data_IF_378314652261
#
_entry.id   IF_378314652261
#
_cell.length_a   1.000
_cell.length_b   1.000
_cell.length_c   1.000
_cell.angle_alpha   90.00
_cell.angle_beta   90.00
_cell.angle_gamma   90.00
#
_symmetry.space_group_name_H-M   'P 1'
#
loop_
_entity.id
_entity.type
_entity.pdbx_description
1 polymer ?
#
# COMPACT_ATOMS: atom_id res chain seq x y z
N UNK A 1 -9.44 -0.83 38.97
CA UNK A 1 -9.83 -1.22 37.70
C UNK A 1 -8.86 -0.49 36.84
N UNK A 2 -8.02 -1.65 36.29
CA UNK A 2 -7.15 -1.80 35.02
C UNK A 2 -8.20 -1.21 33.95
N UNK A 3 -8.25 0.09 33.34
CA UNK A 3 -8.74 0.30 31.81
C UNK A 3 -7.72 0.25 30.84
N UNK A 4 -7.68 -1.02 30.49
CA UNK A 4 -6.91 -1.84 29.15
C UNK A 4 -7.71 -0.53 28.01
N UNK A 5 -6.81 0.27 27.70
CA UNK A 5 -7.45 1.31 26.89
C UNK A 5 -6.44 0.84 25.67
N UNK A 6 -7.26 -0.25 24.93
CA UNK A 6 -7.43 -0.58 23.37
C UNK A 6 -7.07 0.54 22.56
N UNK A 7 -5.54 1.08 22.74
CA UNK A 7 -5.95 1.98 21.50
C UNK A 7 -5.64 1.12 20.24
N UNK A 8 -6.57 0.97 19.66
CA UNK A 8 -6.51 0.09 18.32
C UNK A 8 -6.17 0.86 16.84
N UNK A 9 -5.13 1.59 17.31
CA UNK A 9 -4.84 2.29 16.39
C UNK A 9 -3.71 1.27 15.07
N UNK A 10 -4.67 1.08 13.67
CA UNK A 10 -4.06 0.07 12.77
C UNK A 10 -3.32 0.71 12.37
N UNK A 11 -2.06 -0.50 12.30
CA UNK A 11 -0.75 -0.10 11.50
C UNK A 11 -0.58 -0.38 9.77
N UNK A 12 -0.48 0.49 9.67
CA UNK A 12 -0.44 0.45 8.19
C UNK A 12 0.53 -0.66 7.38
N UNK A 13 1.43 -0.81 8.33
CA UNK A 13 2.68 -1.70 8.03
C UNK A 13 1.88 -3.04 7.49
N UNK A 14 2.58 -3.87 6.54
CA UNK A 14 1.97 -4.76 6.10
C UNK A 14 1.97 -4.94 4.69
N UNK A 15 1.68 -5.94 3.89
CA UNK A 15 1.05 -6.24 2.96
C UNK A 15 -0.09 -6.02 2.42
N UNK A 16 -0.32 -5.61 1.42
CA UNK A 16 -2.09 -4.43 0.88
C UNK A 16 -2.16 -5.04 -0.38
N UNK A 17 -3.52 -5.83 -0.68
CA UNK A 17 -3.59 -7.04 -2.38
C UNK A 17 -5.13 -6.06 -2.39
N UNK A 18 -4.93 -6.06 -3.74
CA UNK A 18 -6.71 -6.02 -4.11
C UNK A 18 -6.37 -7.21 -5.68
N UNK A 19 -7.50 -7.35 -5.80
CA UNK A 19 -7.91 -7.96 -7.49
C UNK A 19 -7.30 -7.34 -8.36
N UNK A 20 -6.50 -8.34 -9.89
CA UNK A 20 -6.09 -7.35 -10.73
C UNK A 20 -7.10 -7.72 -11.60
N UNK A 21 -7.46 -6.14 -12.00
CA UNK A 21 -9.11 -6.54 -13.03
C UNK A 21 -8.83 -7.30 -14.29
N UNK A 22 -9.59 -8.35 -14.95
CA UNK A 22 -9.71 -8.66 -15.96
C UNK A 22 -8.57 -10.49 -15.58
N UNK A 23 -7.91 -10.57 -14.11
CA UNK A 23 -7.79 -11.51 -14.32
C UNK A 23 -7.74 -12.23 -13.14
N UNK A 24 -9.35 -13.76 -13.09
CA UNK A 24 -9.49 -13.84 -11.50
C UNK A 24 -8.85 -14.94 -11.05
N UNK A 25 -8.35 -14.46 -9.91
CA UNK A 25 -7.94 -14.91 -8.80
C UNK A 25 -6.05 -14.56 -8.53
N UNK A 26 -6.19 -13.41 -9.41
CA UNK A 26 -4.90 -13.11 -9.26
C UNK A 26 -4.60 -11.65 -8.60
N UNK A 27 -4.17 -11.42 -7.78
CA UNK A 27 -3.84 -10.11 -6.57
C UNK A 27 -2.74 -9.07 -7.07
N UNK A 28 -2.78 -8.56 -6.98
CA UNK A 28 -1.50 -6.99 -6.85
C UNK A 28 -1.53 -6.16 -5.65
N UNK A 29 -0.71 -5.74 -5.56
CA UNK A 29 -0.50 -4.62 -4.48
C UNK A 29 1.12 -4.49 -3.91
N UNK A 30 1.42 -4.08 -2.73
CA UNK A 30 2.60 -3.66 -2.01
C UNK A 30 2.70 -4.04 -0.42
N UNK A 31 3.90 -4.44 0.15
CA UNK A 31 4.31 -4.55 1.30
C UNK A 31 5.19 -2.90 2.02
N UNK A 32 4.44 -3.08 2.91
CA UNK A 32 4.84 -1.11 3.77
C UNK A 32 5.41 -2.23 4.74
N UNK A 33 7.24 -2.11 4.77
CA UNK A 33 7.95 -2.21 5.88
C UNK A 33 8.08 -1.53 7.24
N UNK A 34 8.42 -2.04 8.70
CA UNK A 34 8.38 -1.01 9.38
C UNK A 34 9.35 -0.17 9.40
N UNK A 35 10.69 -0.35 8.21
CA UNK A 35 11.58 0.47 8.24
C UNK A 35 11.83 1.41 7.33
N UNK A 36 10.06 1.29 6.68
CA UNK A 36 10.20 2.59 5.89
C UNK A 36 10.04 2.10 4.19
N UNK A 37 11.03 0.96 4.21
CA UNK A 37 10.82 0.04 2.81
C UNK A 37 9.95 -0.21 1.91
N UNK A 38 9.24 -0.48 1.21
CA UNK A 38 8.25 -1.23 0.14
C UNK A 38 8.76 -1.78 -1.01
N UNK A 39 8.11 -2.77 -1.13
CA UNK A 39 7.84 -3.89 -2.28
C UNK A 39 6.97 -3.85 -2.92
N UNK A 40 7.02 -4.43 -3.96
CA UNK A 40 5.92 -4.98 -5.22
C UNK A 40 5.09 -6.27 -4.74
N UNK A 41 3.89 -6.51 -4.83
CA UNK A 41 3.14 -7.95 -5.02
C UNK A 41 3.05 -7.91 -6.57
N UNK A 42 3.52 -9.10 -6.96
CA UNK A 42 2.46 -9.32 -8.57
C UNK A 42 2.43 -8.50 -9.46
N UNK A 43 3.97 -7.43 -9.66
CA UNK A 43 3.73 -5.97 -10.23
C UNK A 43 5.18 -6.22 -11.01
N UNK A 44 4.98 -6.57 -12.51
CA UNK A 44 6.25 -6.47 -13.13
C UNK A 44 6.91 -5.07 -13.56
N UNK A 45 6.18 -4.24 -14.14
CA UNK A 45 6.77 -2.57 -14.44
C UNK A 45 6.61 -1.42 -13.29
N UNK A 46 6.12 -2.01 -12.33
CA UNK A 46 6.03 -0.87 -10.96
C UNK A 46 6.61 -1.51 -10.03
N UNK A 47 7.75 -0.92 -9.33
CA UNK A 47 8.76 -1.45 -8.32
C UNK A 47 8.37 -0.17 -7.34
N UNK A 48 7.73 -0.86 -6.25
CA UNK A 48 7.55 -0.16 -4.88
C UNK A 48 9.03 -0.08 -4.23
N UNK A 49 9.81 0.85 -3.61
CA UNK A 49 11.52 0.71 -3.15
C UNK A 49 10.90 1.40 -1.44
N UNK A 50 10.30 2.46 -1.58
CA UNK A 50 9.96 3.10 -0.44
C UNK A 50 8.64 4.06 0.23
N UNK A 51 8.32 3.76 1.35
CA UNK A 51 7.21 4.57 1.87
C UNK A 51 7.62 5.69 2.89
N UNK A 52 6.27 6.56 3.16
CA UNK A 52 6.10 7.25 4.43
C UNK A 52 4.90 7.77 4.84
N UNK A 53 4.75 7.55 5.94
CA UNK A 53 3.27 8.61 6.60
C UNK A 53 2.89 9.71 6.96
N UNK A 54 2.54 10.47 6.76
CA UNK A 54 2.97 12.21 6.83
C UNK A 54 1.45 12.19 6.64
N UNK A 55 0.42 12.05 8.85
CA UNK A 55 -0.70 12.48 8.65
C UNK A 55 -1.67 11.39 8.12
N UNK A 56 -2.67 11.78 7.16
CA UNK A 56 -2.69 11.78 6.66
C UNK A 56 -2.72 11.20 4.91
N UNK A 57 -1.52 11.14 5.26
CA UNK A 57 -0.85 10.93 3.50
C UNK A 57 0.15 9.57 3.49
N UNK A 58 -0.07 9.04 2.51
CA UNK A 58 1.02 8.03 2.27
C UNK A 58 1.38 8.33 1.00
N UNK A 59 2.94 8.68 0.83
CA UNK A 59 3.82 8.76 0.31
C UNK A 59 4.31 7.87 -0.24
N UNK A 60 4.56 7.16 -1.76
CA UNK A 60 4.79 5.55 -1.94
C UNK A 60 5.68 5.99 -3.09
N UNK A 61 6.97 5.87 -3.07
CA UNK A 61 8.03 6.14 -3.97
C UNK A 61 8.27 4.57 -4.84
N UNK A 62 9.23 4.82 -6.11
CA UNK A 62 9.40 3.59 -6.83
C UNK A 62 10.01 3.99 -7.98
N UNK A 63 10.16 2.42 -8.77
CA UNK A 63 10.49 2.71 -10.41
C UNK A 63 9.68 2.31 -11.13
N UNK A 64 9.45 2.81 -12.25
CA UNK A 64 8.47 2.26 -13.28
C UNK A 64 9.25 1.93 -14.31
N UNK A 65 9.04 0.67 -14.97
CA UNK A 65 9.33 -0.21 -15.29
C UNK A 65 9.03 -0.66 -16.86
N UNK A 66 9.37 -0.43 -17.60
CA UNK A 66 9.09 -0.12 -19.14
C UNK A 66 9.64 0.19 -19.78
N UNK A 67 9.48 0.36 -21.26
CA UNK A 67 9.71 0.81 -22.84
C UNK A 67 11.34 0.90 -22.67
N UNK A 68 12.13 -0.04 -22.45
CA UNK A 68 13.47 0.14 -22.32
C UNK A 68 13.67 0.84 -21.21
N UNK A 69 13.46 1.88 -20.30
CA UNK A 69 13.64 2.74 -19.22
C UNK A 69 13.27 2.36 -18.03
N UNK A 70 13.62 3.07 -16.96
CA UNK A 70 13.59 3.08 -15.54
C UNK A 70 13.27 4.47 -15.16
N UNK A 71 11.99 4.70 -15.05
CA UNK A 71 11.77 5.89 -14.37
C UNK A 71 11.21 5.67 -12.47
N UNK A 72 11.60 6.80 -12.12
CA UNK A 72 11.96 7.37 -10.53
C UNK A 72 10.53 7.67 -10.57
N UNK A 73 9.70 7.50 -9.71
CA UNK A 73 8.59 8.59 -9.06
C UNK A 73 7.98 8.62 -7.69
N UNK A 74 7.23 9.39 -7.21
CA UNK A 74 6.59 9.60 -6.06
C UNK A 74 5.14 10.05 -6.21
N UNK A 75 4.49 8.78 -5.38
CA UNK A 75 3.11 8.85 -5.46
C UNK A 75 2.17 9.92 -4.43
N UNK A 76 1.76 10.70 -4.03
CA UNK A 76 0.72 10.74 -2.62
C UNK A 76 0.04 10.75 -2.51
N UNK A 77 -0.82 9.77 -1.58
CA UNK A 77 -2.02 9.15 -1.51
C UNK A 77 -3.01 10.03 -0.50
N UNK A 78 -4.21 9.75 -0.37
CA UNK A 78 -4.74 10.23 0.73
C UNK A 78 -5.16 8.92 1.33
N UNK A 79 -4.88 8.72 2.31
CA UNK A 79 -5.48 7.74 3.29
C UNK A 79 -7.05 7.97 4.11
N UNK A 80 -8.01 7.35 3.15
CA UNK A 80 -9.38 7.55 3.55
C UNK A 80 -9.66 6.64 4.60
N UNK A 81 -9.44 5.38 4.77
CA UNK A 81 -9.81 4.33 5.71
C UNK A 81 -8.14 3.29 5.88
N UNK A 82 -8.29 3.68 6.95
CA UNK A 82 -6.96 2.24 7.34
C UNK A 82 -7.95 1.75 8.61
N UNK A 83 -7.81 0.24 8.43
CA UNK A 83 -8.40 -0.78 9.82
C UNK A 83 -7.23 -1.87 10.01
N UNK A 84 -7.60 -2.76 10.64
CA UNK A 84 -6.81 -4.12 10.94
C UNK A 84 -6.86 -5.13 9.66
N UNK A 85 -7.90 -5.51 8.37
CA UNK A 85 -8.11 -5.44 7.52
C UNK A 85 -8.33 -5.13 6.45
N UNK A 86 -8.47 -3.44 6.43
CA UNK A 86 -8.63 -2.63 5.19
C UNK A 86 -8.12 -1.78 4.88
N UNK A 87 -7.38 -1.36 3.80
CA UNK A 87 -6.74 -0.06 3.64
C UNK A 87 -7.65 0.67 2.30
N UNK A 88 -8.14 1.84 2.46
CA UNK A 88 -8.73 2.49 1.00
C UNK A 88 -7.84 3.75 1.05
N UNK A 89 -7.46 4.04 -0.34
CA UNK A 89 -6.08 4.87 -0.67
C UNK A 89 -7.22 5.81 -1.64
N UNK A 90 -6.85 7.46 -1.47
CA UNK A 90 -7.38 8.00 -2.73
C UNK A 90 -6.19 8.82 -3.58
N UNK A 91 -6.12 8.80 -4.90
CA UNK A 91 -5.30 9.32 -5.74
C UNK A 91 -6.23 9.94 -6.63
N UNK A 92 -6.26 11.44 -6.09
CA UNK A 92 -6.91 12.20 -7.17
C UNK A 92 -8.66 11.42 -7.05
N UNK A 93 -9.49 11.21 -8.19
CA UNK A 93 -10.57 10.65 -8.10
C UNK A 93 -11.02 9.32 -7.60
N UNK A 94 -10.05 8.72 -8.08
CA UNK A 94 -9.62 7.05 -7.80
C UNK A 94 -9.49 6.37 -6.76
N UNK A 95 -10.40 6.01 -6.04
CA UNK A 95 -10.79 4.95 -4.82
C UNK A 95 -10.03 3.80 -5.54
N UNK A 96 -8.65 3.24 -4.21
CA UNK A 96 -7.66 2.13 -4.71
C UNK A 96 -8.32 1.54 -3.04
N UNK A 97 -8.93 0.28 -3.17
CA UNK A 97 -9.22 -0.74 -1.85
C UNK A 97 -8.56 -1.87 -1.80
N UNK A 98 -7.51 -2.35 -0.68
CA UNK A 98 -6.78 -3.16 -0.30
C UNK A 98 -7.75 -3.61 0.66
N UNK A 99 -7.33 -5.06 0.91
CA UNK A 99 -7.37 -5.99 1.96
C UNK A 99 -5.56 -6.06 2.49
N UNK A 100 -5.77 -6.63 3.73
CA UNK A 100 -4.39 -7.15 4.12
C UNK A 100 -5.03 -8.00 4.45
N UNK A 101 -3.62 -8.73 3.70
CA UNK A 101 -2.94 -10.25 3.24
C UNK A 101 -1.56 -10.94 4.31
N UNK A 102 -1.70 -11.87 4.81
CA UNK A 102 -0.22 -12.48 5.15
C UNK A 102 0.24 -13.15 3.87
N UNK A 103 0.86 -12.53 3.21
CA UNK A 103 2.12 -13.40 2.30
C UNK A 103 3.02 -13.66 3.20
N UNK A 104 3.04 -14.67 3.44
CA UNK A 104 4.42 -15.56 4.01
C UNK A 104 5.86 -14.97 3.08
#
# INVERSE_FOLDING_TARGET
MVALTACNNASIEGSWVEPVPGMPGMQQGFVLDGDGSASSINMATLKYEAWKKVGNRLLLSGTSIGNHQNISFTDTLTIEKLTQDSLILKRGELLLRYAKTNVD
#
